data_IF_201277215143
#
_entry.id   IF_201277215143
#
_cell.length_a   1.000
_cell.length_b   1.000
_cell.length_c   1.000
_cell.angle_alpha   90.00
_cell.angle_beta   90.00
_cell.angle_gamma   90.00
#
_symmetry.space_group_name_H-M   'P 1'
#
loop_
_entity.id
_entity.type
_entity.pdbx_description
1 polymer ?
#
# COMPACT_ATOMS: atom_id res chain seq x y z
N UNK A 1 -25.60 -5.70 1.21
CA UNK A 1 -24.86 -4.93 2.01
C UNK A 1 -23.35 -4.85 1.71
N UNK A 2 -22.92 -5.94 1.44
CA UNK A 2 -21.26 -5.86 0.83
C UNK A 2 -21.25 -4.65 -0.04
N UNK A 3 -21.80 -4.63 -1.18
CA UNK A 3 -21.84 -3.41 -2.68
C UNK A 3 -21.39 -2.37 -1.72
N UNK A 4 -22.38 -1.91 -0.64
CA UNK A 4 -22.61 -0.34 -0.69
C UNK A 4 -21.30 -0.37 0.65
N UNK A 5 -20.84 -0.84 0.80
CA UNK A 5 -19.58 -1.05 2.30
C UNK A 5 -18.35 -0.60 0.55
N UNK A 6 -18.16 -1.86 -0.23
CA UNK A 6 -17.10 -1.55 -1.44
C UNK A 6 -17.38 -0.13 -1.91
N UNK A 7 -18.84 0.33 -2.15
CA UNK A 7 -18.99 1.70 -2.68
C UNK A 7 -18.34 2.91 -1.64
N UNK A 8 -18.68 2.36 -0.81
CA UNK A 8 -18.00 3.41 0.34
C UNK A 8 -17.02 3.64 0.18
N UNK A 9 -15.93 2.57 0.83
CA UNK A 9 -14.47 2.47 0.34
C UNK A 9 -13.95 2.97 -0.94
N UNK A 10 -14.54 2.81 -1.64
CA UNK A 10 -13.91 3.38 -3.05
C UNK A 10 -13.95 4.91 -3.54
N UNK A 11 -15.47 5.41 -3.07
CA UNK A 11 -16.08 6.69 -3.40
C UNK A 11 -15.28 7.50 -2.44
N UNK A 12 -15.38 7.51 -0.81
CA UNK A 12 -14.47 7.86 0.33
C UNK A 12 -12.99 7.93 0.14
N UNK A 13 -12.10 6.99 -0.56
CA UNK A 13 -10.94 6.75 -1.00
C UNK A 13 -10.26 7.43 -2.08
N UNK A 14 -11.01 7.97 -2.99
CA UNK A 14 -11.29 8.61 -4.00
C UNK A 14 -11.32 10.00 -3.82
N UNK A 15 -12.31 10.83 -3.21
CA UNK A 15 -12.84 11.63 -2.53
C UNK A 15 -11.46 12.39 -1.28
N UNK A 16 -10.74 11.76 -0.99
CA UNK A 16 -10.01 12.13 -0.13
C UNK A 16 -8.55 12.22 -0.38
N UNK A 17 -8.69 11.39 -1.32
CA UNK A 17 -7.06 11.13 -2.21
C UNK A 17 -6.75 12.84 -2.84
N UNK A 18 -7.94 12.87 -3.57
CA UNK A 18 -8.55 13.99 -4.45
C UNK A 18 -7.92 15.53 -3.76
N UNK A 19 -8.73 15.19 -2.34
CA UNK A 19 -9.09 16.57 -1.32
C UNK A 19 -7.53 16.62 -0.96
N UNK A 20 -7.07 15.88 -0.67
CA UNK A 20 -6.03 15.42 0.06
C UNK A 20 -4.45 16.06 -0.98
N UNK A 21 -4.75 15.85 -2.55
CA UNK A 21 -3.70 16.08 -3.34
C UNK A 21 -3.74 17.69 -3.41
N UNK A 22 -5.25 18.43 -3.36
CA UNK A 22 -5.08 19.36 -3.94
C UNK A 22 -4.36 20.51 -2.24
N UNK A 23 -4.64 20.12 -0.72
CA UNK A 23 -3.48 20.59 0.06
C UNK A 23 -2.01 20.07 0.22
N UNK A 24 -1.72 18.91 -0.12
CA UNK A 24 -0.33 18.22 -0.29
C UNK A 24 0.52 18.44 -1.26
N UNK A 25 0.41 18.61 -2.54
CA UNK A 25 0.88 19.28 -3.69
C UNK A 25 1.36 20.04 -3.73
N UNK A 26 1.07 21.41 -3.03
CA UNK A 26 1.30 22.60 -3.57
C UNK A 26 2.05 22.79 -2.29
N UNK A 27 1.99 21.99 -0.66
CA UNK A 27 2.59 21.76 0.33
C UNK A 27 4.43 21.46 -0.06
N UNK A 28 3.92 20.35 -0.77
CA UNK A 28 5.71 20.07 -0.91
C UNK A 28 5.97 20.39 -2.44
N UNK A 29 5.56 21.54 -2.87
CA UNK A 29 6.19 21.87 -4.07
C UNK A 29 6.30 23.34 -3.27
N UNK A 30 6.18 24.14 -2.36
CA UNK A 30 6.99 25.05 -1.23
C UNK A 30 7.45 24.70 -0.78
N UNK A 31 7.94 23.28 0.10
CA UNK A 31 9.24 22.98 0.40
C UNK A 31 9.97 21.99 -0.19
N UNK A 32 10.24 22.78 -1.33
CA UNK A 32 10.94 21.95 -2.67
C UNK A 32 11.21 20.91 -2.89
N UNK A 33 10.50 20.06 -2.12
CA UNK A 33 10.23 18.30 -2.39
C UNK A 33 10.15 18.05 -3.79
N UNK A 34 11.37 18.46 -5.05
CA UNK A 34 10.96 18.21 -6.07
C UNK A 34 12.37 17.22 -6.46
N UNK A 35 12.29 16.87 -7.76
CA UNK A 35 13.50 16.04 -8.62
C UNK A 35 13.78 16.75 -8.98
N UNK A 36 15.67 16.73 -8.21
CA UNK A 36 16.69 17.40 -9.37
C UNK A 36 17.09 16.30 -10.47
N UNK A 37 16.93 16.81 -11.85
CA UNK A 37 17.12 16.56 -12.85
C UNK A 37 18.73 16.34 -13.18
N UNK A 38 19.46 15.74 -13.42
CA UNK A 38 20.68 15.83 -13.29
C UNK A 38 21.09 16.07 -15.30
N UNK A 39 21.99 17.45 -15.00
CA UNK A 39 22.06 17.95 -15.97
C UNK A 39 22.10 17.21 -17.51
N UNK A 40 22.98 16.07 -17.33
CA UNK A 40 23.73 14.93 -18.27
C UNK A 40 22.47 14.37 -18.87
N UNK A 41 20.88 14.71 -19.45
CA UNK A 41 20.03 14.01 -19.19
C UNK A 41 19.36 14.59 -20.96
N UNK A 42 18.30 14.24 -22.06
CA UNK A 42 17.71 14.65 -22.39
C UNK A 42 17.02 15.92 -22.35
N UNK A 43 16.98 16.94 -23.80
CA UNK A 43 16.06 18.30 -22.81
C UNK A 43 14.91 17.95 -22.50
N UNK A 44 13.84 17.11 -23.03
CA UNK A 44 12.53 16.95 -23.21
C UNK A 44 12.84 16.59 -21.48
N UNK A 45 13.44 15.93 -20.92
CA UNK A 45 13.36 16.14 -19.19
C UNK A 45 13.34 17.01 -18.22
N UNK A 46 13.95 18.44 -18.86
CA UNK A 46 14.08 19.15 -18.33
C UNK A 46 13.04 19.85 -17.99
N UNK A 47 11.48 19.64 -18.54
CA UNK A 47 10.65 20.17 -18.27
C UNK A 47 9.75 19.33 -16.80
N UNK A 48 10.17 18.46 -16.10
CA UNK A 48 9.47 17.90 -15.46
C UNK A 48 10.93 18.01 -13.84
N UNK A 49 11.83 19.02 -14.16
CA UNK A 49 12.54 19.66 -12.94
C UNK A 49 11.60 19.95 -12.10
N UNK A 50 11.24 20.13 -10.90
CA UNK A 50 10.18 20.63 -9.84
C UNK A 50 9.17 19.66 -9.40
N UNK A 51 9.18 18.60 -10.40
CA UNK A 51 7.70 18.06 -10.21
C UNK A 51 7.89 17.39 -8.73
N UNK A 52 7.31 17.74 -7.56
CA UNK A 52 6.77 17.03 -6.30
C UNK A 52 7.06 15.47 -6.17
N UNK A 53 8.08 15.40 -5.19
CA UNK A 53 7.95 13.82 -4.81
C UNK A 53 7.28 13.57 -3.82
N UNK A 54 6.74 12.39 -3.28
CA UNK A 54 6.09 11.73 -2.03
C UNK A 54 4.78 12.35 -2.36
N UNK A 55 4.15 12.60 -3.67
CA UNK A 55 2.85 12.65 -3.91
C UNK A 55 1.89 11.32 -3.38
N UNK A 56 2.60 10.08 -2.93
CA UNK A 56 1.94 9.07 -2.88
C UNK A 56 1.12 9.07 -1.07
N UNK A 57 2.00 10.44 -0.26
CA UNK A 57 1.02 10.54 0.60
C UNK A 57 -0.86 10.68 0.76
N UNK A 58 -0.79 11.01 -0.30
CA UNK A 58 -2.60 11.41 -0.35
C UNK A 58 -3.03 10.16 -1.20
N UNK A 59 -2.11 8.93 -1.18
CA UNK A 59 -3.19 7.87 -1.58
C UNK A 59 -2.95 7.01 0.19
N UNK A 60 -2.01 7.76 0.86
CA UNK A 60 -1.36 6.77 2.27
C UNK A 60 -3.06 7.29 3.09
N UNK A 61 -3.54 8.56 2.95
CA UNK A 61 -4.73 9.46 3.67
C UNK A 61 -5.93 8.41 2.86
N UNK A 62 -6.08 8.70 1.88
CA UNK A 62 -7.36 7.91 0.99
C UNK A 62 -7.34 6.37 1.25
N UNK A 63 -6.20 5.78 1.34
CA UNK A 63 -6.77 4.14 1.49
C UNK A 63 -7.13 4.35 3.26
N UNK A 64 -6.72 4.86 4.25
CA UNK A 64 -6.84 4.81 5.52
C UNK A 64 -8.37 5.51 5.83
N UNK A 65 -8.57 6.08 4.82
CA UNK A 65 -10.51 6.16 5.27
C UNK A 65 -11.00 5.59 4.35
N UNK A 66 -10.45 4.81 3.36
CA UNK A 66 -11.56 4.32 2.85
C UNK A 66 -11.76 3.03 3.31
N UNK A 67 -10.74 2.47 4.02
CA UNK A 67 -10.75 1.28 4.71
C UNK A 67 -11.70 1.27 6.25
N UNK A 68 -11.44 2.66 6.63
CA UNK A 68 -12.08 3.13 7.91
C UNK A 68 -13.67 3.01 7.52
N UNK A 69 -14.02 3.73 6.63
CA UNK A 69 -15.44 4.15 5.96
C UNK A 69 -16.06 2.34 5.23
N UNK A 70 -15.62 1.90 4.61
CA UNK A 70 -16.09 0.73 4.24
C UNK A 70 -16.21 -0.24 5.42
N UNK A 71 -14.78 -0.61 6.05
CA UNK A 71 -15.62 -1.60 7.27
C UNK A 71 -16.66 -0.94 8.34
N UNK A 72 -16.89 0.44 8.61
CA UNK A 72 -17.21 1.13 9.65
C UNK A 72 -19.16 0.53 8.45
N UNK A 73 -19.51 0.95 7.57
CA UNK A 73 -20.10 0.61 6.96
C UNK A 73 -21.00 -0.61 6.77
N UNK A 74 -19.66 -1.83 6.82
CA UNK A 74 -20.30 -3.18 6.56
C UNK A 74 -20.48 -3.66 8.02
N UNK A 75 -19.21 -3.16 9.23
CA UNK A 75 -20.15 -3.56 10.44
C UNK A 75 -21.49 -3.13 11.15
N UNK A 76 -22.20 -1.59 10.76
CA UNK A 76 -23.22 -1.62 10.46
C UNK A 76 -24.49 -2.48 9.94
N UNK A 77 -23.79 -2.85 8.78
CA UNK A 77 -24.42 -3.72 8.41
C UNK A 77 -24.83 -5.37 8.66
N UNK A 78 -24.02 -5.60 9.78
CA UNK A 78 -23.36 -6.87 9.86
C UNK A 78 -22.94 -6.80 11.60
N UNK A 79 -23.76 -6.62 12.55
CA UNK A 79 -23.02 -6.59 13.54
C UNK A 79 -22.64 -7.51 14.53
N UNK A 80 -22.82 -8.78 13.89
CA UNK A 80 -21.92 -9.12 14.54
C UNK A 80 -19.93 -9.58 14.12
N UNK A 81 -20.29 -8.60 12.92
CA UNK A 81 -18.56 -8.13 12.50
C UNK A 81 -17.97 -7.16 13.86
N UNK A 82 -19.01 -6.69 14.91
CA UNK A 82 -18.40 -5.64 15.83
C UNK A 82 -18.04 -6.75 16.93
N UNK A 83 -18.93 -7.66 17.08
CA UNK A 83 -18.83 -8.65 18.10
C UNK A 83 -17.21 -9.70 18.48
N UNK A 84 -16.76 -9.34 16.60
CA UNK A 84 -16.02 -10.51 16.18
C UNK A 84 -14.61 -9.42 15.62
N UNK A 85 -13.98 -8.55 16.64
CA UNK A 85 -12.72 -7.15 15.88
C UNK A 85 -11.89 -8.37 16.07
N UNK A 86 -12.00 -9.53 16.46
CA UNK A 86 -10.61 -10.74 16.29
C UNK A 86 -10.90 -11.80 15.98
N UNK A 87 -11.96 -11.92 14.61
CA UNK A 87 -12.45 -12.76 13.78
C UNK A 87 -11.48 -12.70 12.99
N UNK A 88 -11.29 -14.17 12.62
CA UNK A 88 -9.72 -14.47 11.46
C UNK A 88 -10.00 -13.48 10.13
N UNK A 89 -11.36 -13.18 9.93
CA UNK A 89 -11.26 -12.00 8.71
C UNK A 89 -10.60 -11.03 8.70
N UNK A 90 -11.30 -10.07 9.80
CA UNK A 90 -11.16 -8.55 10.34
C UNK A 90 -9.47 -8.67 10.73
N UNK A 91 -9.31 -9.20 10.95
CA UNK A 91 -7.58 -9.54 11.89
C UNK A 91 -7.15 -9.15 10.30
N UNK A 92 -6.89 -10.64 9.30
CA UNK A 92 -6.71 -10.65 8.19
C UNK A 92 -6.57 -9.28 7.59
N UNK A 93 -7.60 -8.64 7.14
CA UNK A 93 -7.89 -7.15 6.75
C UNK A 93 -6.62 -6.19 7.35
N UNK A 94 -7.01 -6.21 8.51
CA UNK A 94 -5.78 -5.20 9.23
C UNK A 94 -4.45 -5.44 8.58
N UNK A 95 -4.03 -7.00 9.05
CA UNK A 95 -2.46 -7.20 8.56
C UNK A 95 -2.08 -6.88 7.15
N UNK A 96 -3.43 -7.17 6.01
CA UNK A 96 -2.83 -6.46 4.84
C UNK A 96 -2.63 -4.80 4.73
N UNK A 97 -3.54 -4.27 5.71
CA UNK A 97 -3.50 -2.67 5.41
C UNK A 97 -2.14 -2.56 6.01
N UNK A 98 -2.03 -2.78 6.84
CA UNK A 98 -0.25 -2.41 8.04
C UNK A 98 0.66 -3.03 6.64
N UNK A 99 0.51 -4.19 6.38
CA UNK A 99 1.66 -4.37 4.80
C UNK A 99 1.40 -3.70 4.00
N UNK A 100 0.64 -3.24 3.63
CA UNK A 100 0.47 -2.14 2.40
C UNK A 100 1.29 -0.87 3.20
N UNK A 101 0.77 -0.37 4.09
CA UNK A 101 1.49 0.66 4.85
C UNK A 101 2.81 0.70 5.06
N UNK A 102 3.35 -0.21 5.78
CA UNK A 102 4.53 -1.30 5.75
C UNK A 102 5.50 -0.88 4.55
N UNK A 103 5.07 -1.20 3.07
CA UNK A 103 5.81 -1.19 2.58
C UNK A 103 6.12 0.51 1.35
N UNK A 104 4.76 0.72 1.76
CA UNK A 104 4.59 2.56 1.17
C UNK A 104 5.42 3.44 2.52
N UNK A 105 5.67 2.64 3.51
CA UNK A 105 7.37 3.39 4.70
C UNK A 105 8.03 3.59 3.78
N UNK A 106 8.42 2.01 3.52
CA UNK A 106 9.64 1.88 2.71
C UNK A 106 9.97 2.95 1.51
N UNK A 107 8.93 3.22 0.48
CA UNK A 107 8.22 4.32 -0.47
C UNK A 107 8.79 5.36 0.20
N UNK A 108 8.01 5.69 1.14
CA UNK A 108 8.47 7.51 1.75
C UNK A 108 9.82 7.42 2.09
N UNK A 109 10.31 6.62 2.97
CA UNK A 109 11.89 6.62 3.44
C UNK A 109 13.14 7.00 1.90
N UNK A 110 12.49 6.39 1.28
CA UNK A 110 13.32 6.73 0.06
C UNK A 110 13.50 7.94 -0.92
N UNK A 111 12.39 8.60 -0.94
CA UNK A 111 11.82 9.58 -0.98
C UNK A 111 12.42 10.54 -0.45
N UNK A 112 12.08 10.07 1.10
CA UNK A 112 12.75 11.23 2.05
C UNK A 112 14.27 11.60 2.13
N UNK A 113 14.86 10.36 1.41
CA UNK A 113 16.75 10.37 1.83
C UNK A 113 16.68 11.13 0.43
N UNK A 114 16.31 10.94 -0.44
CA UNK A 114 16.34 12.06 -2.07
C UNK A 114 16.03 13.60 -2.07
N UNK A 115 15.16 13.66 -1.17
CA UNK A 115 15.07 15.14 -0.82
C UNK A 115 15.74 15.58 0.59
N UNK A 116 16.28 15.21 1.47
CA UNK A 116 16.67 15.23 2.59
C UNK A 116 18.16 15.50 2.01
N UNK A 117 18.60 14.90 1.27
CA UNK A 117 20.28 14.67 0.96
C UNK A 117 20.14 15.40 0.02
N UNK A 118 19.48 15.81 -1.51
CA UNK A 118 19.65 16.73 -2.75
C UNK A 118 19.99 15.87 -3.61
N UNK A 119 20.04 14.99 -3.79
CA UNK A 119 20.32 13.69 -4.78
C UNK A 119 19.15 12.68 -5.12
N UNK A 120 19.85 11.88 -6.21
CA UNK A 120 18.67 11.76 -6.78
C UNK A 120 18.74 9.68 -6.48
N UNK A 121 20.10 9.36 -5.52
CA UNK A 121 19.85 8.12 -5.14
C UNK A 121 19.31 8.25 -3.55
N UNK A 122 18.00 7.52 -3.26
CA UNK A 122 17.35 7.12 -2.19
C UNK A 122 17.81 6.24 -1.24
N UNK A 123 17.58 4.90 -0.64
CA UNK A 123 17.73 3.59 -0.18
C UNK A 123 18.39 2.77 -1.10
N UNK A 124 19.69 2.55 -0.57
CA UNK A 124 20.38 1.52 -1.23
C UNK A 124 19.47 0.43 -1.72
N UNK A 125 20.00 -0.47 -2.94
CA UNK A 125 18.77 -1.46 -3.37
C UNK A 125 18.77 -2.51 -2.48
N UNK A 126 19.84 -2.81 -1.64
CA UNK A 126 20.20 -3.89 -0.48
C UNK A 126 18.71 -3.70 0.66
N UNK A 127 18.92 -2.46 1.19
CA UNK A 127 18.17 -2.44 2.29
C UNK A 127 16.69 -2.30 1.66
N UNK A 128 16.46 -1.86 1.02
CA UNK A 128 14.70 -1.64 0.18
C UNK A 128 14.24 -3.42 -0.14
N UNK A 129 15.25 -4.10 -0.57
CA UNK A 129 15.37 -5.98 -0.61
C UNK A 129 15.12 -6.42 0.58
N UNK A 130 15.96 -6.04 1.94
CA UNK A 130 15.54 -6.54 3.34
C UNK A 130 14.43 -6.40 3.62
N UNK A 131 13.99 -4.50 3.67
CA UNK A 131 13.13 -4.43 4.09
C UNK A 131 11.65 -5.22 3.79
N UNK A 132 11.72 -5.38 1.98
CA UNK A 132 10.60 -5.70 1.46
C UNK A 132 10.25 -7.89 2.09
N UNK A 133 11.75 -7.95 2.05
CA UNK A 133 11.48 -9.41 2.83
C UNK A 133 10.79 -9.52 3.74
N UNK A 134 11.41 -8.55 4.54
CA UNK A 134 11.06 -8.69 6.39
C UNK A 134 9.49 -8.64 6.31
N UNK A 135 9.05 -7.50 5.69
CA UNK A 135 7.76 -7.45 5.92
C UNK A 135 6.78 -8.09 4.90
N UNK A 136 7.26 -9.34 3.92
CA UNK A 136 6.31 -9.78 3.26
C UNK A 136 6.59 -11.57 4.29
N UNK A 137 7.50 -11.78 5.13
CA UNK A 137 7.98 -12.73 5.65
C UNK A 137 7.26 -12.33 6.67
N UNK A 138 6.78 -11.32 7.55
CA UNK A 138 6.17 -10.93 8.72
C UNK A 138 4.32 -11.25 8.06
N UNK A 139 3.91 -10.74 6.84
CA UNK A 139 2.91 -10.94 6.27
C UNK A 139 2.21 -12.17 6.12
N UNK A 140 2.82 -13.42 5.62
CA UNK A 140 3.20 -14.70 5.33
C UNK A 140 2.74 -15.29 6.77
N UNK A 141 3.71 -14.99 7.34
CA UNK A 141 3.70 -15.54 8.85
C UNK A 141 2.56 -15.10 9.68
N UNK A 142 1.43 -13.82 9.63
CA UNK A 142 0.73 -13.63 10.22
C UNK A 142 -0.30 -14.27 10.00
N UNK A 143 -0.71 -14.31 8.55
CA UNK A 143 -1.57 -15.32 7.80
C UNK A 143 -1.62 -16.42 8.25
N UNK A 144 -0.43 -17.08 7.90
CA UNK A 144 -0.11 -18.24 8.39
C UNK A 144 -0.87 -19.10 10.23
N UNK A 145 -0.28 -17.92 11.01
CA UNK A 145 -0.55 -17.94 12.13
C UNK A 145 -2.03 -17.55 12.58
N UNK A 146 -2.91 -16.82 12.03
CA UNK A 146 -4.10 -16.62 11.75
C UNK A 146 -5.33 -17.67 11.42
N UNK A 147 -4.58 -18.87 11.07
CA UNK A 147 -4.95 -19.83 9.82
C UNK A 147 -6.15 -19.52 9.08
N UNK A 148 -6.26 -18.28 8.12
CA UNK A 148 -6.42 -17.87 7.19
C UNK A 148 -5.54 -17.88 5.71
N UNK A 149 -4.38 -18.33 5.77
CA UNK A 149 -4.02 -18.73 4.28
C UNK A 149 -4.25 -19.87 3.80
N UNK A 150 -4.86 -19.73 2.86
CA UNK A 150 -4.99 -20.87 2.06
C UNK A 150 -4.00 -21.41 0.95
N UNK A 151 -3.49 -22.52 0.61
CA UNK A 151 -2.75 -22.42 -0.50
C UNK A 151 -3.78 -23.36 -1.54
N UNK A 152 -4.88 -23.50 -1.55
CA UNK A 152 -5.82 -23.72 -2.96
C UNK A 152 -6.38 -22.22 -3.37
N UNK A 153 -5.48 -21.83 -4.81
CA UNK A 153 -6.25 -20.88 -5.54
C UNK A 153 -7.59 -21.71 -6.77
N UNK A 154 -8.05 -20.63 -6.78
CA UNK A 154 -9.03 -20.88 -8.00
C UNK A 154 -8.36 -20.33 -9.30
N UNK A 155 -8.41 -20.70 -10.75
CA UNK A 155 -7.91 -20.40 -11.82
C UNK A 155 -8.65 -20.48 -12.89
N UNK A 156 -8.88 -19.47 -13.36
CA UNK A 156 -10.53 -19.14 -14.30
C UNK A 156 -10.60 -20.67 -15.20
N UNK A 157 -9.12 -21.22 -15.71
CA UNK A 157 -9.00 -22.50 -16.47
C UNK A 157 -9.03 -24.01 -16.12
N UNK A 158 -8.43 -23.53 -14.72
CA UNK A 158 -8.16 -24.81 -14.19
C UNK A 158 -9.29 -25.28 -13.21
N UNK A 159 -9.69 -24.30 -12.34
CA UNK A 159 -10.54 -24.56 -11.28
C UNK A 159 -9.73 -24.95 -10.10
N UNK A 160 -9.88 -24.99 -9.15
CA UNK A 160 -9.68 -24.83 -7.62
C UNK A 160 -8.30 -26.25 -7.84
N UNK A 161 -6.87 -25.03 -7.76
CA UNK A 161 -5.59 -26.19 -7.44
C UNK A 161 -5.26 -25.85 -5.95
N UNK A 162 -4.55 -26.64 -5.68
CA UNK A 162 -3.97 -26.85 -4.09
C UNK A 162 -2.27 -26.84 -4.96
N UNK A 163 -1.69 -25.44 -4.15
CA UNK A 163 -0.21 -25.27 -4.19
C UNK A 163 0.67 -26.05 -3.76
N UNK A 164 -0.04 -26.18 -2.20
CA UNK A 164 0.71 -26.83 -1.11
C UNK A 164 1.79 -25.66 -0.94
N UNK A 165 2.74 -26.35 -0.13
CA UNK A 165 4.21 -25.41 0.55
C UNK A 165 4.75 -24.34 -0.77
N UNK A 166 4.65 -24.91 -2.19
CA UNK A 166 4.92 -24.07 -3.24
C UNK A 166 4.27 -22.28 -3.54
N UNK A 167 2.86 -22.54 -2.63
CA UNK A 167 2.24 -21.55 -2.94
C UNK A 167 3.16 -20.03 -1.75
N UNK A 168 3.65 -20.51 -1.15
CA UNK A 168 4.77 -19.33 0.02
C UNK A 168 5.93 -18.94 -0.93
N UNK A 169 6.26 -19.85 -1.44
CA UNK A 169 7.63 -19.24 -2.31
C UNK A 169 6.71 -18.58 -3.46
N UNK A 170 5.92 -18.88 -3.90
CA UNK A 170 5.11 -18.21 -4.96
C UNK A 170 4.61 -17.18 -4.49
N UNK A 171 3.91 -16.82 -3.63
CA UNK A 171 3.08 -15.58 -2.68
C UNK A 171 4.66 -14.87 -2.11
N UNK A 172 5.89 -15.23 -1.70
CA UNK A 172 7.05 -14.66 -1.48
C UNK A 172 7.71 -13.57 -2.41
N UNK A 173 7.65 -14.20 -3.37
CA UNK A 173 8.13 -13.80 -4.76
C UNK A 173 7.15 -12.90 -5.81
N UNK A 174 5.69 -13.29 -5.37
CA UNK A 174 5.04 -11.91 -6.45
C UNK A 174 4.54 -10.69 -5.19
N UNK A 175 5.02 -10.84 -3.76
CA UNK A 175 4.94 -9.88 -3.41
C UNK A 175 6.13 -8.60 -3.27
N UNK A 176 6.85 -9.37 -3.88
CA UNK A 176 8.64 -8.56 -3.17
C UNK A 176 8.92 -7.95 -4.71
#
# INVERSE_FOLDING_TARGET
>A
MEKYALMAAAFGALAITAASGLLIIPALRRLHFGQTIKEIGPTWHQGKNGTPTMGGLTFYLGVLVGVVLGYTVLALSVPSLLGGWLSGTSVSLFIGVLTAYAFGLVGFVDDYIKVVKKRNLGLMARYKIVAQVLITGAYLSSLYLNGTLSTIVTLPLLGAVDFGWFFYVLSFLLII
#
